data_IF_473811223725
#
_entry.id   IF_473811223725
#
_cell.length_a   1.000
_cell.length_b   1.000
_cell.length_c   1.000
_cell.angle_alpha   90.00
_cell.angle_beta   90.00
_cell.angle_gamma   90.00
#
_symmetry.space_group_name_H-M   'P 1'
#
loop_
_entity.id
_entity.type
_entity.pdbx_description
1 polymer ?
#
# COMPACT_ATOMS: atom_id res chain seq x y z
N UNK A 1 -4.99 -20.06 6.55
CA UNK A 1 -6.52 -21.06 5.98
C UNK A 1 -7.67 -20.09 7.43
N UNK A 2 -6.77 -20.06 9.05
CA UNK A 2 -8.54 -19.37 10.34
C UNK A 2 -8.75 -18.31 9.34
N UNK A 3 -7.95 -16.91 8.76
CA UNK A 3 -8.74 -15.64 8.80
C UNK A 3 -9.50 -16.02 7.36
N UNK A 4 -8.88 -16.61 6.67
CA UNK A 4 -10.29 -16.67 5.37
C UNK A 4 -11.46 -17.50 5.72
N UNK A 5 -11.48 -18.34 6.20
CA UNK A 5 -13.11 -19.25 7.30
C UNK A 5 -13.69 -17.96 7.99
N UNK A 6 -12.65 -17.31 9.24
CA UNK A 6 -13.91 -16.17 9.66
C UNK A 6 -13.95 -15.24 8.91
N UNK A 7 -13.58 -14.50 7.93
CA UNK A 7 -14.37 -13.42 7.17
C UNK A 7 -15.60 -14.06 6.83
N UNK A 8 -15.80 -15.82 6.00
CA UNK A 8 -16.61 -15.77 5.06
C UNK A 8 -18.18 -16.09 6.56
N UNK A 9 -17.37 -17.08 7.46
CA UNK A 9 -18.65 -16.48 8.83
C UNK A 9 -19.10 -15.44 9.39
N UNK A 10 -18.21 -14.14 9.34
CA UNK A 10 -18.60 -12.89 9.56
C UNK A 10 -19.67 -12.12 8.74
N UNK A 11 -19.19 -12.63 7.57
CA UNK A 11 -19.97 -12.26 6.00
C UNK A 11 -21.34 -12.80 5.98
N UNK A 12 -21.49 -14.28 6.63
CA UNK A 12 -23.26 -15.02 6.77
C UNK A 12 -23.50 -14.41 7.46
N UNK A 13 -23.23 -14.34 9.30
CA UNK A 13 -23.70 -13.45 10.28
C UNK A 13 -24.24 -11.92 9.74
N UNK A 14 -23.52 -11.25 9.14
CA UNK A 14 -24.13 -10.20 9.13
C UNK A 14 -25.11 -9.89 8.21
N UNK A 15 -25.22 -10.53 6.73
CA UNK A 15 -26.30 -10.85 5.98
C UNK A 15 -27.40 -11.71 6.40
N UNK A 16 -27.45 -12.70 7.61
CA UNK A 16 -28.47 -13.00 8.67
C UNK A 16 -29.17 -12.00 9.63
N UNK A 17 -28.28 -11.54 9.69
CA UNK A 17 -28.45 -9.85 10.82
C UNK A 17 -28.96 -8.89 9.82
N UNK A 18 -28.63 -8.62 9.01
CA UNK A 18 -29.69 -7.70 8.45
C UNK A 18 -30.92 -8.33 7.62
N UNK A 19 -30.93 -9.28 6.85
CA UNK A 19 -32.44 -9.77 6.75
C UNK A 19 -33.41 -9.96 8.25
N UNK A 20 -33.00 -10.00 9.09
CA UNK A 20 -34.02 -10.36 10.33
C UNK A 20 -34.24 -8.95 11.09
N UNK A 21 -32.87 -7.47 10.48
CA UNK A 21 -33.28 -6.65 11.35
C UNK A 21 -34.10 -5.59 9.28
N UNK A 22 -34.26 -6.31 8.44
CA UNK A 22 -35.08 -5.48 7.16
C UNK A 22 -34.53 -4.35 7.01
N UNK A 23 -32.65 -4.64 7.29
CA UNK A 23 -32.02 -3.53 6.05
C UNK A 23 -31.82 -3.71 4.74
N UNK A 24 -31.76 -2.36 4.04
CA UNK A 24 -31.28 -2.94 2.53
C UNK A 24 -30.27 -3.31 2.49
N UNK A 25 -29.89 -4.48 2.47
CA UNK A 25 -28.43 -5.44 2.16
C UNK A 25 -28.18 -4.68 0.78
N UNK A 26 -27.22 -3.54 0.54
CA UNK A 26 -27.03 -2.78 -0.88
C UNK A 26 -26.35 -4.81 -1.44
N UNK A 27 -27.04 -5.17 -2.13
CA UNK A 27 -26.39 -6.32 -2.79
C UNK A 27 -25.15 -6.33 -3.50
N UNK A 28 -24.20 -6.96 -2.89
CA UNK A 28 -22.71 -6.32 -3.62
C UNK A 28 -22.95 -7.56 -4.73
N UNK A 29 -22.67 -6.97 -5.82
CA UNK A 29 -22.69 -7.74 -7.52
C UNK A 29 -21.22 -8.88 -7.26
N UNK A 30 -20.79 -9.55 -6.63
CA UNK A 30 -19.53 -10.35 -6.27
C UNK A 30 -18.79 -10.33 -7.86
N UNK A 31 -19.22 -10.26 -8.72
CA UNK A 31 -18.65 -10.49 -10.17
C UNK A 31 -18.23 -8.86 -10.03
N UNK A 32 -18.98 -7.60 -10.19
CA UNK A 32 -18.54 -6.30 -10.40
C UNK A 32 -17.51 -6.04 -9.53
N UNK A 33 -17.68 -6.29 -8.40
CA UNK A 33 -16.48 -6.78 -7.16
C UNK A 33 -14.99 -7.24 -7.67
N UNK A 34 -15.33 -8.25 -8.63
CA UNK A 34 -13.96 -9.20 -8.68
C UNK A 34 -13.66 -8.44 -10.27
N UNK A 35 -14.17 -7.85 -10.71
CA UNK A 35 -14.03 -7.32 -12.14
C UNK A 35 -13.41 -5.67 -11.65
N UNK A 36 -13.48 -4.92 -11.03
CA UNK A 36 -12.89 -3.75 -10.20
C UNK A 36 -11.81 -3.95 -9.77
N UNK A 37 -11.94 -4.91 -8.97
CA UNK A 37 -10.33 -5.47 -8.11
C UNK A 37 -9.19 -5.66 -9.14
N UNK A 38 -9.62 -7.23 -10.28
CA UNK A 38 -8.63 -7.10 -11.33
C UNK A 38 -8.38 -6.17 -12.22
N UNK A 39 -9.04 -4.87 -12.74
CA UNK A 39 -9.18 -4.00 -12.71
C UNK A 39 -7.79 -3.25 -12.54
N UNK A 40 -7.98 -2.66 -11.17
CA UNK A 40 -7.10 -2.29 -10.60
C UNK A 40 -5.28 -2.40 -10.22
N UNK A 41 -6.22 -3.83 -9.62
CA UNK A 41 -4.55 -4.57 -9.84
C UNK A 41 -3.37 -4.93 -11.29
N UNK A 42 -4.36 -5.07 -12.61
CA UNK A 42 -3.53 -5.03 -13.47
C UNK A 42 -3.17 -3.62 -13.76
N UNK A 43 -3.81 -2.41 -13.57
CA UNK A 43 -3.30 -1.00 -13.23
C UNK A 43 -2.09 -0.93 -12.74
N UNK A 44 -2.32 -1.27 -11.33
CA UNK A 44 -0.64 -1.49 -10.48
C UNK A 44 0.38 -2.82 -11.02
N UNK A 45 -0.05 -3.51 -11.94
CA UNK A 45 1.50 -4.23 -11.93
C UNK A 45 1.78 -5.56 -10.96
N UNK A 46 0.91 -5.24 -9.60
CA UNK A 46 1.29 -6.07 -8.95
C UNK A 46 0.95 -7.45 -8.98
N UNK A 47 0.11 -8.02 -9.62
CA UNK A 47 -0.09 -9.57 -10.11
C UNK A 47 0.54 -9.97 -11.16
N UNK A 48 1.22 -11.35 -10.69
CA UNK A 48 1.86 -12.10 -12.29
C UNK A 48 0.72 -12.47 -13.04
N UNK A 49 0.62 -12.36 -14.08
CA UNK A 49 -0.18 -12.98 -15.48
C UNK A 49 -0.44 -14.32 -15.14
N UNK A 50 -2.04 -14.09 -14.43
CA UNK A 50 -2.62 -15.29 -14.47
C UNK A 50 -3.28 -15.62 -15.66
N UNK A 51 -3.03 -16.57 -16.21
CA UNK A 51 -3.49 -17.20 -17.89
C UNK A 51 -3.95 -18.09 -17.01
N UNK A 52 -5.67 -18.41 -17.96
CA UNK A 52 -6.43 -19.11 -17.63
C UNK A 52 -7.14 -19.99 -16.64
N UNK A 53 -7.37 -19.17 -15.78
CA UNK A 53 -8.87 -20.00 -15.07
C UNK A 53 -9.29 -19.21 -14.17
N UNK A 54 -10.76 -18.79 -13.83
CA UNK A 54 -10.93 -18.37 -12.25
C UNK A 54 -11.08 -19.41 -10.99
N UNK A 55 -10.11 -19.26 -10.52
CA UNK A 55 -10.50 -19.78 -9.33
C UNK A 55 -11.91 -20.09 -8.78
N UNK A 56 -11.88 -21.16 -8.57
CA UNK A 56 -13.38 -21.61 -8.15
C UNK A 56 -13.20 -21.28 -6.72
N UNK A 57 -14.74 -20.89 -5.94
CA UNK A 57 -15.18 -20.35 -4.28
C UNK A 57 -14.08 -21.53 -3.50
N UNK A 58 -14.60 -22.91 -3.98
CA UNK A 58 -14.10 -24.07 -2.98
C UNK A 58 -12.88 -23.73 -3.17
N UNK A 59 -12.20 -24.15 -4.07
CA UNK A 59 -10.44 -23.54 -4.34
C UNK A 59 -9.52 -22.83 -3.38
N UNK A 60 -10.82 -21.72 -3.32
CA UNK A 60 -10.07 -20.49 -2.83
C UNK A 60 -10.16 -20.89 -0.89
N UNK A 61 -10.91 -21.54 -1.01
CA UNK A 61 -10.97 -21.45 0.77
C UNK A 61 -10.01 -22.63 1.02
N UNK A 62 -9.53 -23.45 0.68
CA UNK A 62 -8.71 -24.79 0.78
C UNK A 62 -7.38 -24.30 -0.30
N UNK A 63 -6.68 -23.02 -0.45
CA UNK A 63 -5.66 -22.88 -1.39
C UNK A 63 -4.58 -23.07 -0.32
N UNK A 64 -4.78 -23.13 1.14
CA UNK A 64 -3.80 -23.27 2.13
C UNK A 64 -3.33 -24.81 2.75
N UNK A 65 -4.21 -25.18 2.49
CA UNK A 65 -4.70 -26.93 2.76
C UNK A 65 -3.60 -27.50 1.85
N UNK A 66 -3.43 -27.49 0.34
CA UNK A 66 -2.84 -28.56 -0.74
C UNK A 66 -1.38 -27.74 -0.85
N UNK A 67 -0.58 -26.86 0.21
CA UNK A 67 0.41 -26.24 0.00
C UNK A 67 1.22 -26.70 1.94
N UNK A 68 1.60 -27.87 1.65
CA UNK A 68 2.31 -27.91 2.90
C UNK A 68 3.66 -26.94 3.15
N UNK A 69 3.20 -26.15 3.90
CA UNK A 69 3.80 -25.05 4.16
C UNK A 69 4.98 -25.43 5.64
N UNK A 70 5.96 -25.97 5.05
CA UNK A 70 7.15 -26.31 5.35
C UNK A 70 6.89 -25.05 6.76
N UNK A 71 6.72 -25.06 8.02
CA UNK A 71 6.97 -24.27 8.99
C UNK A 71 8.80 -23.80 9.41
N UNK A 72 8.99 -22.93 8.85
CA UNK A 72 10.30 -22.75 8.72
C UNK A 72 10.93 -22.36 10.16
N UNK A 73 11.77 -22.72 10.95
CA UNK A 73 11.54 -22.27 12.18
C UNK A 73 12.30 -20.96 12.79
N UNK A 74 12.20 -20.60 13.79
CA UNK A 74 12.70 -19.36 14.20
C UNK A 74 14.08 -19.28 13.74
N UNK A 75 15.03 -20.15 13.80
CA UNK A 75 16.25 -20.78 13.66
C UNK A 75 16.55 -20.51 12.49
N UNK A 76 15.84 -21.41 11.42
CA UNK A 76 15.98 -20.97 9.91
C UNK A 76 15.91 -19.50 9.41
N UNK A 77 14.81 -18.76 9.83
CA UNK A 77 14.58 -17.56 9.63
C UNK A 77 15.49 -16.85 10.15
N UNK A 78 15.94 -16.59 11.20
CA UNK A 78 17.63 -15.92 11.75
C UNK A 78 18.60 -16.07 10.82
N UNK A 79 18.87 -17.60 10.23
CA UNK A 79 19.99 -18.23 9.86
C UNK A 79 19.88 -17.18 8.32
N UNK A 80 18.76 -17.18 7.21
CA UNK A 80 18.79 -17.16 5.78
C UNK A 80 18.61 -15.46 6.04
N UNK A 81 18.16 -14.86 7.32
CA UNK A 81 18.67 -13.38 7.58
C UNK A 81 20.06 -13.02 7.60
N UNK A 82 20.48 -13.32 8.46
CA UNK A 82 21.81 -13.59 8.51
C UNK A 82 22.54 -13.63 7.33
N UNK A 83 22.52 -15.30 6.98
CA UNK A 83 23.17 -15.54 5.26
C UNK A 83 22.84 -14.08 4.36
N UNK A 84 21.85 -13.82 4.31
CA UNK A 84 21.51 -12.45 3.15
C UNK A 84 22.15 -11.58 3.67
N UNK A 85 22.54 -11.60 4.98
CA UNK A 85 23.38 -9.98 5.28
C UNK A 85 24.87 -10.05 5.18
N UNK A 86 25.33 -11.80 5.40
CA UNK A 86 26.80 -11.86 5.09
C UNK A 86 27.56 -12.05 3.37
N UNK A 87 26.08 -11.95 2.36
CA UNK A 87 26.43 -12.10 0.88
C UNK A 87 26.61 -10.52 0.55
N UNK A 88 26.14 -9.37 1.36
CA UNK A 88 26.32 -7.93 0.68
C UNK A 88 27.23 -7.22 1.62
N UNK A 89 28.18 -8.21 2.53
CA UNK A 89 29.19 -7.89 3.11
C UNK A 89 30.43 -7.55 2.55
N UNK A 90 30.80 -7.75 1.09
CA UNK A 90 32.28 -7.23 0.49
C UNK A 90 31.98 -6.12 0.11
N UNK A 91 31.52 -5.65 0.67
CA UNK A 91 31.82 -3.33 0.79
C UNK A 91 32.34 -3.25 1.76
N UNK A 92 34.08 -3.19 1.63
CA UNK A 92 35.16 -2.50 2.36
C UNK A 92 34.40 -1.37 3.53
N UNK A 93 34.85 -1.44 4.35
CA UNK A 93 34.44 -0.03 5.67
C UNK A 93 34.45 1.12 4.59
N UNK A 94 32.93 2.08 4.51
CA UNK A 94 32.93 2.87 3.97
C UNK A 94 32.05 3.91 5.28
N UNK A 95 32.48 5.47 5.98
CA UNK A 95 32.32 5.68 7.16
C UNK A 95 30.58 5.76 6.94
N UNK A 96 29.93 5.94 8.07
CA UNK A 96 28.60 6.50 8.40
C UNK A 96 27.78 7.30 7.46
N UNK A 97 27.37 6.86 6.28
CA UNK A 97 26.17 7.27 5.40
C UNK A 97 25.22 7.60 6.37
N UNK A 98 24.86 9.07 6.94
CA UNK A 98 23.71 9.91 7.95
C UNK A 98 23.33 10.16 6.52
N UNK A 99 22.65 9.56 6.59
CA UNK A 99 21.21 9.10 5.63
C UNK A 99 20.14 10.64 6.25
N UNK A 100 20.74 11.79 5.67
CA UNK A 100 19.93 13.12 5.88
C UNK A 100 19.01 12.80 5.01
N UNK A 101 18.03 12.10 6.13
CA UNK A 101 16.51 11.60 5.40
C UNK A 101 15.73 12.99 5.79
N UNK A 102 14.98 13.67 4.90
CA UNK A 102 14.31 14.76 4.74
C UNK A 102 12.48 14.27 5.11
N UNK A 103 12.20 15.79 6.36
CA UNK A 103 11.31 15.26 6.91
C UNK A 103 10.20 15.40 6.17
N UNK A 104 8.83 15.11 5.84
CA UNK A 104 7.74 15.42 4.97
C UNK A 104 7.35 17.04 5.28
N UNK A 105 7.73 17.56 6.37
CA UNK A 105 7.34 18.87 6.86
C UNK A 105 8.63 20.00 6.30
N UNK A 106 9.96 19.52 6.12
CA UNK A 106 10.95 19.97 5.19
C UNK A 106 10.84 19.92 4.09
N UNK A 107 10.43 18.58 3.35
CA UNK A 107 9.92 18.97 2.02
C UNK A 107 9.10 19.59 1.71
N UNK A 108 7.95 19.76 2.11
CA UNK A 108 6.59 20.98 2.01
C UNK A 108 7.36 22.33 2.57
N UNK A 109 8.09 22.61 3.44
CA UNK A 109 8.18 23.78 3.71
C UNK A 109 9.23 24.14 2.43
N UNK A 110 10.36 23.25 1.64
CA UNK A 110 10.76 23.61 0.84
C UNK A 110 10.35 23.77 -0.69
N UNK A 111 9.61 22.63 -0.76
CA UNK A 111 8.49 23.14 -1.68
C UNK A 111 7.75 24.70 -2.28
N UNK A 112 7.13 24.90 -1.13
CA UNK A 112 6.99 26.55 -0.92
C UNK A 112 7.43 27.54 -1.59
N UNK A 113 9.00 27.88 -0.82
CA UNK A 113 9.77 28.36 -1.13
C UNK A 113 9.66 28.63 -2.67
N UNK A 114 10.24 27.37 -3.20
CA UNK A 114 10.72 26.64 -5.07
C UNK A 114 8.96 27.27 -5.63
N UNK A 115 7.98 26.93 -5.09
CA UNK A 115 6.53 27.35 -6.00
C UNK A 115 6.34 28.87 -5.76
N UNK A 116 6.83 29.74 -4.59
CA UNK A 116 7.55 31.52 -4.77
C UNK A 116 7.94 31.66 -5.03
N UNK A 117 9.26 31.56 -5.36
CA UNK A 117 10.20 32.33 -6.39
C UNK A 117 9.30 32.22 -7.77
N UNK A 118 8.82 31.11 -8.15
CA UNK A 118 8.75 31.16 -9.14
C UNK A 118 7.05 31.25 -9.55
N UNK A 119 6.34 32.18 -8.74
CA UNK A 119 5.15 33.21 -8.86
C UNK A 119 5.76 34.44 -9.26
N UNK A 120 6.90 34.76 -8.59
CA UNK A 120 7.69 36.35 -8.84
C UNK A 120 9.05 35.47 -9.42
N UNK A 121 9.23 35.05 -10.76
CA UNK A 121 11.04 34.67 -11.35
C UNK A 121 11.52 36.23 -11.49
N UNK A 122 12.43 36.25 -11.53
CA UNK A 122 13.19 36.55 -12.40
C UNK A 122 13.30 36.99 -14.00
N UNK A 123 13.60 37.95 -14.42
CA UNK A 123 12.94 38.69 -15.86
C UNK A 123 13.67 37.95 -16.94
N UNK A 124 15.14 36.76 -16.33
CA UNK A 124 15.30 35.89 -17.42
C UNK A 124 14.71 33.95 -17.42
N UNK A 125 14.10 34.54 -16.17
CA UNK A 125 13.48 33.08 -16.24
C UNK A 125 11.73 32.57 -16.61
N UNK A 126 12.00 32.02 -17.72
CA UNK A 126 10.67 32.02 -18.32
C UNK A 126 10.18 30.53 -17.24
N UNK A 127 8.57 30.19 -17.02
CA UNK A 127 8.52 29.37 -16.44
C UNK A 127 6.85 28.96 -17.06
N UNK A 128 6.71 27.68 -17.62
CA UNK A 128 5.90 27.46 -18.54
C UNK A 128 4.56 26.74 -17.39
N UNK A 129 3.35 26.65 -17.54
CA UNK A 129 2.44 27.00 -16.68
C UNK A 129 2.25 25.19 -16.12
N UNK A 130 2.85 24.33 -16.95
CA UNK A 130 2.93 22.75 -17.03
C UNK A 130 4.33 22.76 -15.96
N UNK A 131 5.26 23.19 -15.60
CA UNK A 131 6.00 23.03 -14.77
C UNK A 131 5.39 23.69 -13.10
N UNK A 132 4.65 24.74 -13.01
CA UNK A 132 3.85 25.20 -12.26
C UNK A 132 2.97 24.27 -11.50
N UNK A 133 2.10 23.78 -12.31
CA UNK A 133 1.26 22.06 -12.25
C UNK A 133 1.47 21.11 -11.98
N UNK A 134 3.15 20.59 -12.11
CA UNK A 134 3.75 19.65 -11.17
C UNK A 134 3.74 19.87 -10.21
N UNK A 135 4.39 20.94 -10.08
CA UNK A 135 4.93 22.21 -8.20
C UNK A 135 3.61 21.79 -7.56
N UNK A 136 2.64 22.50 -7.97
CA UNK A 136 1.66 21.95 -7.05
C UNK A 136 0.76 20.80 -6.92
N UNK A 137 0.96 20.07 -7.93
CA UNK A 137 0.53 18.58 -7.69
C UNK A 137 1.39 17.77 -6.60
N UNK A 138 2.93 18.07 -6.73
CA UNK A 138 3.99 17.40 -5.43
C UNK A 138 3.03 18.12 -4.06
N UNK A 139 3.21 19.39 -4.02
CA UNK A 139 2.39 20.06 -2.90
C UNK A 139 1.25 19.28 -2.32
N UNK A 140 0.26 18.69 -3.41
CA UNK A 140 -0.58 18.33 -2.86
C UNK A 140 -0.70 16.99 -2.40
N UNK A 141 0.31 16.31 -3.02
CA UNK A 141 0.87 14.69 -2.62
C UNK A 141 1.34 14.63 -1.61
N UNK A 142 2.52 15.29 -1.17
CA UNK A 142 2.81 15.56 0.23
C UNK A 142 1.89 16.11 1.30
N UNK A 143 1.26 16.95 0.95
CA UNK A 143 0.02 17.14 2.39
C UNK A 143 -0.70 16.31 2.02
N UNK A 144 -1.72 15.85 1.60
CA UNK A 144 -2.42 14.24 1.57
C UNK A 144 -1.64 13.42 2.72
N UNK A 145 0.19 12.53 2.29
CA UNK A 145 0.62 12.19 2.86
C UNK A 145 0.90 12.67 4.74
N UNK A 146 1.16 13.75 5.03
CA UNK A 146 0.98 14.35 5.83
C UNK A 146 -0.55 14.34 6.72
N UNK A 147 -1.49 14.82 5.97
CA UNK A 147 -2.49 14.03 6.57
C UNK A 147 -3.00 12.73 6.62
N UNK A 148 -3.00 12.09 6.55
CA UNK A 148 -3.12 10.66 6.23
C UNK A 148 -2.37 9.81 7.42
N UNK A 149 -1.03 10.06 7.21
CA UNK A 149 0.04 9.60 8.71
C UNK A 149 -0.63 10.47 9.60
N UNK A 150 -1.74 11.42 9.55
CA UNK A 150 -2.06 12.03 10.84
C UNK A 150 -2.77 11.41 11.61
N UNK A 151 -3.96 10.70 10.27
CA UNK A 151 -5.13 9.84 10.68
C UNK A 151 -4.50 8.53 11.51
N UNK A 152 -3.68 8.30 10.24
CA UNK A 152 -2.97 6.63 11.30
C UNK A 152 -2.42 6.79 12.40
N UNK A 153 -1.65 7.76 12.81
CA UNK A 153 -1.34 8.13 14.29
C UNK A 153 -2.46 8.31 15.35
N UNK A 154 -3.69 8.81 14.68
CA UNK A 154 -4.83 9.04 15.63
C UNK A 154 -5.51 7.74 15.72
N UNK A 155 -5.41 6.39 14.75
CA UNK A 155 -6.36 5.49 15.01
C UNK A 155 -5.47 3.87 15.98
N UNK A 156 -4.43 4.63 15.58
CA UNK A 156 -3.37 3.52 16.45
C UNK A 156 -3.46 3.85 17.83
N UNK A 157 -3.84 5.10 17.90
CA UNK A 157 -4.12 5.41 19.47
C UNK A 157 -5.05 5.12 20.39
N UNK A 158 -6.33 4.15 19.52
CA UNK A 158 -7.26 3.56 19.74
C UNK A 158 -7.73 2.53 19.96
N UNK A 159 -6.63 1.69 19.17
CA UNK A 159 -6.28 0.17 19.34
C UNK A 159 -5.58 -0.06 20.94
#
# INVERSE_FOLDING_TARGET
AQYRKFLVTNRVEEFDLAQENNFNITSVDILDAIITIDHYWKKTGILPNFEENPITAEKFIYIDDEVPIEELSVEEIIAAVKSSLEKDNNIEEDDELELNLITNKEALSSLKKVVQYFKNPPDNILINYTELKVLSSLKSKINKNIQDSAKQSTLDNFM
#
